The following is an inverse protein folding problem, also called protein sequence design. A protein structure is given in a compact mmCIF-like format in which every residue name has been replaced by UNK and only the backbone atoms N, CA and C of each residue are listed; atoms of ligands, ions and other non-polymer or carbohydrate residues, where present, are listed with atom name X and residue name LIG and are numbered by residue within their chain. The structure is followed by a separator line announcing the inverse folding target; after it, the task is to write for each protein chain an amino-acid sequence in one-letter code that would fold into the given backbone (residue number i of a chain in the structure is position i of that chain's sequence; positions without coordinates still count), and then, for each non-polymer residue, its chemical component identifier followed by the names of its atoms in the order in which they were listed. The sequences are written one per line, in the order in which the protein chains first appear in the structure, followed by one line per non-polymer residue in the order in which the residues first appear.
data_IF_046074391050
#
_entry.id   IF_046074391050
#
_cell.length_a   1.000
_cell.length_b   1.000
_cell.length_c   1.000
_cell.angle_alpha   90.00
_cell.angle_beta   90.00
_cell.angle_gamma   90.00
#
_symmetry.space_group_name_H-M   'P 1'
#
loop_
_entity.id
_entity.type
_entity.pdbx_description
1 polymer ?
#
# COMPACT_ATOMS: atom_id res chain seq x y z
N UNK A 1 -1.47 -8.45 -7.49
CA UNK A 1 -1.35 -6.81 -7.32
C UNK A 1 -1.74 -6.98 -5.42
N UNK A 2 -0.99 -6.22 -4.39
CA UNK A 2 -1.43 -6.51 -3.18
C UNK A 2 -2.35 -5.11 -2.93
N UNK A 3 -2.36 -4.30 -4.08
CA UNK A 3 -3.24 -3.08 -3.95
C UNK A 3 -4.54 -3.25 -4.54
N UNK A 4 -5.02 -4.24 -5.01
CA UNK A 4 -6.24 -4.51 -5.56
C UNK A 4 -6.61 -5.51 -4.39
N UNK A 5 -5.83 -6.21 -3.51
CA UNK A 5 -6.57 -7.35 -2.49
C UNK A 5 -6.53 -6.08 -1.30
N UNK A 6 -6.13 -5.03 -0.92
CA UNK A 6 -6.61 -4.18 -0.27
C UNK A 6 -7.59 -3.52 -0.52
N UNK A 7 -7.54 -2.77 -2.05
CA UNK A 7 -9.04 -2.21 -2.47
C UNK A 7 -10.54 -2.94 -2.14
N UNK A 8 -10.63 -4.51 -1.97
CA UNK A 8 -11.48 -5.35 -2.03
C UNK A 8 -11.47 -5.30 -0.39
N UNK A 9 -10.48 -4.93 0.26
CA UNK A 9 -10.76 -4.71 1.95
C UNK A 9 -11.26 -3.20 2.16
N UNK A 10 -11.94 -2.56 1.54
CA UNK A 10 -12.17 -1.15 1.64
C UNK A 10 -10.57 -0.12 1.70
N UNK A 11 -9.84 -0.23 1.58
CA UNK A 11 -8.60 0.34 1.97
C UNK A 11 -8.29 0.79 0.73
N UNK A 12 -8.11 2.21 0.18
CA UNK A 12 -7.15 2.58 -1.22
C UNK A 12 -5.90 2.93 -0.86
N UNK A 13 -5.00 2.13 -1.49
CA UNK A 13 -3.36 2.23 -1.26
C UNK A 13 -3.03 2.33 -2.47
N UNK A 14 -1.62 3.37 -3.08
CA UNK A 14 -1.22 3.41 -4.11
C UNK A 14 -0.08 2.13 -4.44
N UNK A 15 0.05 1.26 -5.92
CA UNK A 15 1.28 0.96 -6.37
C UNK A 15 2.29 1.01 -6.73
N UNK A 16 2.95 1.30 -7.42
CA UNK A 16 4.06 1.61 -8.52
C UNK A 16 5.05 2.56 -8.10
N UNK A 17 5.57 3.07 -9.34
CA UNK A 17 6.72 3.89 -9.20
C UNK A 17 6.14 5.41 -8.50
N UNK A 18 5.07 5.43 -8.14
CA UNK A 18 4.90 7.11 -7.56
C UNK A 18 5.17 8.44 -8.34
N UNK A 19 5.46 7.92 -9.83
CA UNK A 19 6.43 9.24 -10.78
C UNK A 19 7.48 9.33 -9.92
N UNK A 20 8.27 8.69 -9.16
CA UNK A 20 9.41 8.79 -9.02
C UNK A 20 10.62 7.65 -9.20
N UNK A 21 10.30 7.51 -10.64
CA UNK A 21 11.31 6.20 -11.20
C UNK A 21 12.89 6.19 -11.21
N UNK A 22 13.02 7.70 -10.94
CA UNK A 22 14.59 8.03 -10.64
C UNK A 22 15.12 7.40 -9.02
N UNK A 23 14.26 7.63 -8.35
CA UNK A 23 13.94 7.36 -6.81
C UNK A 23 14.36 5.65 -6.34
N UNK A 24 13.12 4.71 -7.29
CA UNK A 24 12.99 3.50 -7.44
C UNK A 24 14.62 3.28 -7.97
N UNK A 25 15.18 3.37 -9.06
CA UNK A 25 16.39 2.64 -9.16
C UNK A 25 17.26 3.17 -8.45
N UNK A 26 17.20 4.04 -7.54
CA UNK A 26 18.01 4.24 -6.76
C UNK A 26 18.23 3.33 -5.54
N UNK A 27 17.19 3.10 -5.35
CA UNK A 27 17.00 2.11 -4.05
C UNK A 27 17.03 0.20 -4.41
N UNK A 28 17.03 0.04 -5.85
CA UNK A 28 17.33 -1.04 -6.39
C UNK A 28 15.67 -1.50 -6.64
N UNK A 29 14.88 -1.49 -6.88
CA UNK A 29 13.46 -1.89 -6.44
C UNK A 29 12.65 -1.40 -7.45
N UNK A 30 11.83 -2.21 -8.34
CA UNK A 30 10.77 -1.73 -8.98
C UNK A 30 9.58 -0.99 -8.89
N UNK A 31 9.38 -0.82 -7.72
CA UNK A 31 7.83 -0.08 -7.33
C UNK A 31 7.97 -0.29 -5.62
N UNK A 32 6.97 0.52 -5.09
CA UNK A 32 6.32 0.55 -3.40
C UNK A 32 5.14 0.61 -3.76
N UNK A 33 4.25 0.17 -2.60
CA UNK A 33 2.64 0.68 -2.45
C UNK A 33 2.91 1.65 -1.21
N UNK A 34 2.26 2.57 -1.24
CA UNK A 34 2.37 3.81 -0.79
C UNK A 34 0.82 4.27 -0.25
N UNK A 35 0.49 3.85 1.37
CA UNK A 35 -0.38 4.61 2.14
C UNK A 35 -0.28 5.56 2.61
N UNK A 36 -1.28 6.96 2.20
CA UNK A 36 -1.00 8.30 2.28
C UNK A 36 -1.79 8.74 3.22
N UNK A 37 -1.12 9.25 4.90
CA UNK A 37 -2.05 9.75 5.87
C UNK A 37 -2.71 11.66 5.98
N UNK A 38 -3.61 11.50 6.14
CA UNK A 38 -3.94 13.02 5.95
C UNK A 38 -5.27 13.11 7.40
N UNK A 39 -5.35 14.71 7.05
CA UNK A 39 -6.16 15.22 8.23
C UNK A 39 -7.14 14.65 8.93
N UNK A 40 -7.92 13.99 7.99
CA UNK A 40 -9.43 13.24 8.10
C UNK A 40 -9.38 11.42 8.68
N UNK A 41 -8.00 11.31 8.32
CA UNK A 41 -7.49 9.91 8.53
C UNK A 41 -7.61 9.80 10.15
N UNK A 42 -8.46 8.28 10.31
CA UNK A 42 -8.68 8.03 12.14
C UNK A 42 -8.13 6.80 12.19
N UNK A 43 -7.58 6.44 13.71
CA UNK A 43 -7.79 4.91 13.89
C UNK A 43 -8.24 3.85 13.10
N UNK A 44 -9.15 3.40 13.18
CA UNK A 44 -10.29 2.46 12.56
C UNK A 44 -9.24 2.64 11.26
N UNK A 45 -8.94 3.49 10.61
CA UNK A 45 -8.40 3.37 9.03
C UNK A 45 -6.77 3.19 8.85
N UNK A 46 -6.17 3.14 9.92
CA UNK A 46 -5.09 2.52 10.34
C UNK A 46 -5.26 0.68 10.26
N UNK A 47 -5.87 0.24 11.40
CA UNK A 47 -6.11 -0.47 11.77
C UNK A 47 -6.80 -1.60 10.16
N UNK A 48 -7.55 -1.03 9.86
CA UNK A 48 -8.21 -1.74 8.55
C UNK A 48 -6.96 -1.12 7.66
N UNK A 49 -6.05 -0.92 6.93
CA UNK A 49 -4.83 -0.88 6.31
C UNK A 49 -3.82 -2.09 7.36
N UNK A 50 -3.37 -2.56 8.25
CA UNK A 50 -2.95 -3.13 8.58
C UNK A 50 -3.72 -4.30 8.46
N UNK A 51 -5.19 -4.57 8.42
CA UNK A 51 -5.55 -5.94 8.76
C UNK A 51 -5.66 -6.27 6.63
N UNK A 52 -5.71 -5.41 5.91
CA UNK A 52 -5.84 -5.59 4.26
C UNK A 52 -4.26 -5.78 4.32
N UNK A 53 -2.73 -5.43 4.84
CA UNK A 53 -1.73 -5.74 5.01
C UNK A 53 -1.48 -7.53 4.79
N UNK A 54 -1.51 -7.97 6.06
CA UNK A 54 -1.57 -8.97 6.66
C UNK A 54 -2.51 -9.90 5.91
N UNK A 55 -3.01 -9.93 5.65
CA UNK A 55 -4.30 -10.68 4.53
C UNK A 55 -3.28 -10.79 2.79
N UNK A 56 -2.67 -9.62 2.77
CA UNK A 56 -2.11 -9.75 1.30
C UNK A 56 -0.80 -10.50 1.58
N UNK A 57 0.00 -10.09 2.64
CA UNK A 57 0.93 -11.56 2.42
C UNK A 57 1.05 -12.45 3.10
N UNK A 58 -0.28 -13.38 3.40
CA UNK A 58 -0.51 -14.30 4.38
C UNK A 58 -1.26 -14.87 2.60
N UNK A 59 -1.91 -14.29 1.45
CA UNK A 59 -1.86 -14.82 0.54
C UNK A 59 -0.79 -14.76 -0.66
N UNK A 60 -0.02 -14.35 -0.63
CA UNK A 60 1.57 -14.33 -1.56
C UNK A 60 2.72 -14.13 -0.87
N UNK A 61 2.05 -15.30 0.37
CA UNK A 61 3.55 -15.97 0.89
C UNK A 61 3.58 -17.69 0.40
#
# INVERSE_FOLDING_TARGET
DSAELDDKQGVAVRAGHHCCMPLMKAFGIEGTIRASIGLYTNENDIDSLIQGLKKAKDMLS
#
